data_IF_027865000859
#
_entry.id   IF_027865000859
#
_cell.length_a   1.000
_cell.length_b   1.000
_cell.length_c   1.000
_cell.angle_alpha   90.00
_cell.angle_beta   90.00
_cell.angle_gamma   90.00
#
_symmetry.space_group_name_H-M   'P 1'
#
loop_
_entity.id
_entity.type
_entity.pdbx_description
1 polymer ?
#
# COMPACT_ATOMS: atom_id res chain seq x y z
N UNK A 1 15.01 -21.90 10.20
CA UNK A 1 14.87 -20.04 9.57
C UNK A 1 15.11 -20.30 8.42
N UNK A 2 15.08 -20.99 7.77
CA UNK A 2 15.02 -21.11 6.27
C UNK A 2 14.35 -20.84 5.36
N UNK A 3 12.50 -21.15 6.25
CA UNK A 3 11.49 -20.96 5.31
C UNK A 3 10.91 -19.38 5.71
N UNK A 4 11.63 -18.16 6.68
CA UNK A 4 11.25 -17.57 6.90
C UNK A 4 11.69 -16.35 5.70
N UNK A 5 13.17 -16.92 5.29
CA UNK A 5 13.77 -15.95 4.50
C UNK A 5 13.44 -15.78 3.02
N UNK A 6 12.46 -16.74 2.85
CA UNK A 6 11.85 -16.28 1.75
C UNK A 6 10.60 -15.47 0.94
N UNK A 7 9.70 -14.96 2.12
CA UNK A 7 9.06 -14.30 2.10
C UNK A 7 9.29 -12.89 2.44
N UNK A 8 8.96 -12.18 1.34
CA UNK A 8 9.07 -10.71 0.82
C UNK A 8 9.34 -9.27 1.75
N UNK A 9 7.65 -9.93 2.66
CA UNK A 9 7.48 -8.99 3.69
C UNK A 9 8.00 -9.29 5.23
N UNK A 10 9.47 -10.17 5.31
CA UNK A 10 10.19 -10.55 6.36
C UNK A 10 11.15 -9.92 5.78
N UNK A 11 11.59 -9.98 4.31
CA UNK A 11 12.98 -9.21 4.00
C UNK A 11 12.65 -7.88 3.98
N UNK A 12 11.02 -7.00 3.78
CA UNK A 12 11.08 -5.84 3.89
C UNK A 12 11.70 -5.38 5.58
N UNK A 13 10.70 -6.20 6.26
CA UNK A 13 10.77 -5.89 7.71
C UNK A 13 12.54 -5.74 8.52
N UNK A 14 13.49 -6.74 7.96
CA UNK A 14 15.20 -7.13 8.03
C UNK A 14 15.60 -5.67 7.55
N UNK A 15 15.05 -5.69 6.10
CA UNK A 15 15.86 -4.29 5.12
C UNK A 15 15.10 -2.88 6.25
N UNK A 16 14.39 -2.60 6.32
CA UNK A 16 13.66 -1.45 7.02
C UNK A 16 13.98 -1.50 8.22
N UNK A 17 14.40 -2.37 9.08
CA UNK A 17 15.15 -2.49 10.31
C UNK A 17 16.31 -2.17 10.33
N UNK A 18 17.09 -3.17 9.41
CA UNK A 18 18.69 -2.63 9.04
C UNK A 18 18.97 -1.22 8.06
N UNK A 19 17.87 -0.97 7.19
CA UNK A 19 17.85 0.40 6.99
C UNK A 19 17.87 1.65 7.94
N UNK A 20 17.06 1.72 8.93
CA UNK A 20 16.69 2.07 10.38
C UNK A 20 18.05 2.08 11.21
N UNK A 21 19.06 1.34 11.37
CA UNK A 21 19.86 1.04 11.94
C UNK A 21 21.14 1.79 11.71
N UNK A 22 21.49 1.26 10.15
CA UNK A 22 22.53 2.26 9.43
C UNK A 22 22.31 3.75 9.16
N UNK A 23 21.40 4.00 8.79
CA UNK A 23 20.90 5.39 8.73
C UNK A 23 20.90 5.74 10.37
N UNK A 24 20.80 5.56 10.98
CA UNK A 24 21.06 5.71 12.83
C UNK A 24 22.45 6.29 12.76
N UNK A 25 23.14 5.12 12.29
CA UNK A 25 24.94 5.20 12.14
C UNK A 25 25.90 6.22 11.62
N UNK A 26 24.83 6.40 10.31
CA UNK A 26 25.74 7.20 9.64
C UNK A 26 25.98 8.97 9.50
N UNK A 27 24.32 9.24 10.69
CA UNK A 27 24.84 10.74 11.23
C UNK A 27 26.10 10.67 12.93
N UNK A 28 26.09 9.43 13.46
CA UNK A 28 27.45 9.24 14.08
C UNK A 28 28.92 9.62 13.70
N UNK A 29 28.79 8.64 12.55
CA UNK A 29 30.41 9.38 11.50
C UNK A 29 30.13 10.57 11.12
N UNK A 30 28.83 11.03 10.65
CA UNK A 30 29.22 12.44 10.06
C UNK A 30 29.54 13.22 11.17
N UNK A 31 28.84 13.16 12.51
CA UNK A 31 29.55 13.52 13.84
C UNK A 31 31.40 13.51 14.17
N UNK A 32 31.66 12.77 13.72
CA UNK A 32 33.31 12.64 14.51
C UNK A 32 33.67 13.02 13.40
N UNK A 33 33.85 12.82 11.97
CA UNK A 33 33.99 13.45 10.67
C UNK A 33 34.17 15.16 10.93
N UNK A 34 32.97 15.44 11.40
CA UNK A 34 32.87 17.19 11.62
C UNK A 34 34.05 17.59 12.57
N UNK A 35 34.11 16.58 13.83
CA UNK A 35 34.83 17.17 14.85
C UNK A 35 36.42 17.03 14.29
N UNK A 36 36.71 15.87 13.56
CA UNK A 36 38.21 15.82 12.57
C UNK A 36 38.19 17.60 12.05
N UNK A 37 37.43 17.39 11.02
CA UNK A 37 37.36 18.44 10.03
C UNK A 37 37.35 20.09 10.73
N UNK A 38 36.61 20.08 12.09
CA UNK A 38 37.08 21.64 12.58
C UNK A 38 38.18 21.54 12.89
N UNK A 39 39.03 21.08 12.73
CA UNK A 39 40.74 21.48 13.62
C UNK A 39 41.07 22.11 12.33
N UNK A 40 40.70 22.06 11.43
CA UNK A 40 41.44 22.78 9.99
C UNK A 40 41.14 24.21 9.68
N UNK A 41 41.46 25.13 9.32
CA UNK A 41 40.87 26.79 9.62
C UNK A 41 40.19 26.89 7.50
N UNK A 42 40.30 26.02 6.99
CA UNK A 42 39.52 25.85 5.76
C UNK A 42 38.67 25.27 5.60
N UNK A 43 38.23 24.11 6.45
CA UNK A 43 36.79 23.69 6.90
C UNK A 43 35.60 24.49 7.33
N UNK A 44 35.36 25.87 7.76
CA UNK A 44 34.60 26.05 8.02
C UNK A 44 33.37 26.44 7.22
N UNK A 45 33.65 26.61 5.76
CA UNK A 45 32.36 26.29 4.96
C UNK A 45 31.55 25.33 4.89
N UNK A 46 32.75 23.35 5.05
CA UNK A 46 31.87 22.18 4.45
C UNK A 46 31.23 21.86 6.04
N UNK A 47 31.55 21.81 7.46
CA UNK A 47 30.69 21.90 8.45
C UNK A 47 29.35 22.23 8.50
N UNK A 48 28.66 23.17 7.77
CA UNK A 48 27.59 23.58 8.09
C UNK A 48 26.88 22.58 7.11
N UNK A 49 27.43 22.46 5.91
CA UNK A 49 26.85 21.44 4.86
C UNK A 49 26.90 19.46 5.61
N UNK A 50 27.59 19.51 6.38
CA UNK A 50 27.62 18.37 7.05
C UNK A 50 26.34 18.29 7.91
N UNK A 51 26.21 19.45 8.67
CA UNK A 51 25.10 19.41 9.90
C UNK A 51 24.03 18.91 9.08
N UNK A 52 23.88 19.87 7.86
CA UNK A 52 22.76 19.56 7.69
C UNK A 52 22.14 18.14 6.99
N UNK A 53 23.48 17.51 6.50
CA UNK A 53 23.38 15.95 5.75
C UNK A 53 22.78 15.23 6.50
N UNK A 54 23.24 15.75 7.72
CA UNK A 54 23.15 14.55 8.94
C UNK A 54 21.34 14.90 9.75
N UNK A 55 21.39 16.37 9.74
CA UNK A 55 19.94 16.67 10.07
C UNK A 55 19.22 15.58 9.26
N UNK A 56 19.42 15.93 7.90
CA UNK A 56 18.21 15.13 6.96
C UNK A 56 18.06 13.68 7.02
N UNK A 57 19.16 13.12 7.41
CA UNK A 57 19.53 11.31 7.60
C UNK A 57 18.60 10.89 8.92
N UNK A 58 19.00 11.98 9.81
CA UNK A 58 18.28 11.65 11.36
C UNK A 58 16.64 11.73 10.96
N UNK A 59 16.18 12.45 10.25
CA UNK A 59 15.11 13.00 10.03
C UNK A 59 14.62 11.35 9.24
N UNK A 60 14.88 11.25 8.49
CA UNK A 60 14.78 9.91 7.31
C UNK A 60 14.95 8.26 8.41
N UNK A 61 15.53 8.98 9.57
CA UNK A 61 15.54 7.10 10.35
C UNK A 61 14.82 7.52 11.16
N UNK A 62 14.24 8.44 11.74
CA UNK A 62 12.92 8.86 13.04
C UNK A 62 11.49 7.94 12.34
N UNK A 63 12.09 8.68 10.89
CA UNK A 63 10.31 8.02 10.00
C UNK A 63 10.46 6.42 9.96
N UNK A 64 11.56 6.35 9.81
CA UNK A 64 11.74 4.75 8.89
C UNK A 64 11.32 3.88 10.52
N UNK A 65 11.80 4.44 11.73
CA UNK A 65 11.76 3.39 12.58
C UNK A 65 10.40 3.69 13.23
N UNK A 66 9.76 5.08 13.13
CA UNK A 66 8.35 4.81 13.20
C UNK A 66 7.02 3.56 12.30
N UNK A 67 7.82 3.95 11.29
CA UNK A 67 6.99 3.12 10.03
C UNK A 67 7.21 1.64 10.78
N UNK A 68 8.64 1.29 11.17
CA UNK A 68 8.85 0.01 11.24
C UNK A 68 8.83 -0.67 12.43
N UNK A 69 8.67 -0.22 13.73
CA UNK A 69 7.47 -0.10 14.81
C UNK A 69 5.65 -0.05 14.29
N UNK A 70 5.15 0.55 13.83
CA UNK A 70 4.20 0.26 13.12
C UNK A 70 3.84 -1.03 12.60
N UNK A 71 4.25 -1.25 11.38
CA UNK A 71 4.28 -2.70 10.87
C UNK A 71 4.41 -3.82 11.50
N UNK A 72 5.67 -3.68 12.49
CA UNK A 72 5.49 -4.50 13.66
C UNK A 72 4.30 -4.76 14.52
N UNK A 73 3.76 -4.02 15.15
CA UNK A 73 2.46 -4.06 16.01
C UNK A 73 2.09 -4.88 15.15
N UNK A 74 1.49 -4.21 13.78
CA UNK A 74 0.62 -4.74 13.07
C UNK A 74 0.57 -6.35 12.62
N UNK A 75 1.51 -6.85 12.61
CA UNK A 75 2.15 -8.27 12.39
C UNK A 75 1.89 -9.28 14.09
N UNK A 76 2.08 -8.58 15.15
CA UNK A 76 1.81 -8.88 16.45
C UNK A 76 0.61 -9.36 16.87
N UNK A 77 -0.17 -7.95 16.69
CA UNK A 77 -1.90 -8.17 17.02
C UNK A 77 -2.55 -9.31 16.12
N UNK A 78 -2.24 -9.34 14.77
CA UNK A 78 -2.86 -10.42 13.63
C UNK A 78 -2.34 -11.72 14.09
N UNK A 79 -0.90 -11.78 15.19
CA UNK A 79 -0.73 -13.56 15.15
C UNK A 79 -1.49 -13.64 16.19
N UNK A 80 -1.40 -12.51 17.08
CA UNK A 80 -2.32 -12.99 18.44
C UNK A 80 -4.01 -13.06 18.33
N UNK A 81 -4.59 -12.39 17.53
CA UNK A 81 -5.68 -12.47 17.21
C UNK A 81 -6.35 -12.55 15.42
N UNK A 82 -6.13 -13.21 15.42
CA UNK A 82 -6.16 -13.61 13.21
C UNK A 82 -7.82 -13.35 13.07
N UNK A 83 -8.83 -13.44 13.87
CA UNK A 83 -10.33 -12.99 13.93
C UNK A 83 -10.17 -11.52 13.46
N UNK A 84 -9.57 -10.64 14.30
CA UNK A 84 -9.59 -9.14 13.80
C UNK A 84 -9.61 -9.25 12.23
N UNK A 85 -9.26 -9.59 11.52
CA UNK A 85 -8.89 -9.24 9.96
C UNK A 85 -10.30 -8.79 9.31
N UNK A 86 -11.13 -10.04 9.89
CA UNK A 86 -12.41 -9.93 9.54
C UNK A 86 -13.42 -9.11 10.19
N UNK A 87 -12.90 -8.13 11.26
CA UNK A 87 -13.44 -7.91 11.88
C UNK A 87 -14.44 -5.98 11.34
N UNK A 88 -15.31 -5.85 10.85
CA UNK A 88 -15.82 -4.83 10.57
C UNK A 88 -15.99 -3.38 11.68
N UNK A 89 -16.28 -2.66 11.15
CA UNK A 89 -16.45 -1.08 11.81
C UNK A 89 -17.53 -0.88 11.43
N UNK A 90 -18.20 0.72 11.86
CA UNK A 90 -19.59 0.82 12.04
C UNK A 90 -20.25 1.14 9.94
N UNK A 91 -19.49 1.09 9.03
CA UNK A 91 -19.36 1.23 7.49
C UNK A 91 -19.23 -0.42 7.11
N UNK A 92 -19.33 -0.99 7.74
CA UNK A 92 -18.84 -2.41 7.31
C UNK A 92 -17.80 -2.62 6.96
N UNK A 93 -16.62 -1.80 7.04
CA UNK A 93 -15.31 -1.90 6.37
C UNK A 93 -14.48 -2.72 7.22
N UNK A 94 -13.99 -3.55 6.57
CA UNK A 94 -12.56 -3.84 7.38
C UNK A 94 -11.37 -3.22 7.56
N UNK A 95 -10.00 -4.11 8.12
CA UNK A 95 -8.80 -3.07 7.83
C UNK A 95 -8.44 -2.99 6.53
N UNK A 96 -8.82 -4.22 5.70
CA UNK A 96 -8.13 -4.11 4.54
C UNK A 96 -8.83 -2.95 3.29
N UNK A 97 -9.74 -2.90 3.36
CA UNK A 97 -10.90 -1.83 3.17
C UNK A 97 -9.91 -0.38 3.16
N UNK A 98 -9.91 -0.26 4.34
CA UNK A 98 -9.23 0.57 5.27
C UNK A 98 -7.74 0.93 4.62
N UNK A 99 -6.67 0.22 4.48
CA UNK A 99 -5.60 0.71 3.79
C UNK A 99 -5.47 0.76 2.47
N UNK A 100 -6.32 -0.09 1.50
CA UNK A 100 -6.69 0.15 0.07
C UNK A 100 -7.01 1.93 -0.18
N UNK A 101 -8.63 2.02 0.68
CA UNK A 101 -8.68 3.00 0.46
C UNK A 101 -8.04 4.35 1.00
N UNK A 102 -6.63 4.22 1.39
CA UNK A 102 -5.21 5.17 1.54
C UNK A 102 -4.14 4.85 1.10
N UNK A 103 -4.28 3.45 0.14
CA UNK A 103 -3.19 2.85 -0.90
C UNK A 103 -1.77 3.12 0.16
N UNK A 104 -1.87 2.39 1.10
CA UNK A 104 -0.83 1.75 1.80
C UNK A 104 -0.73 0.52 1.72
N UNK A 105 0.38 0.20 0.58
CA UNK A 105 0.32 -1.14 -0.10
C UNK A 105 0.79 -1.95 0.72
N UNK A 106 2.21 -1.42 1.78
CA UNK A 106 3.15 -2.20 2.61
C UNK A 106 2.28 -2.87 3.72
N UNK A 107 0.62 -1.85 4.27
CA UNK A 107 0.48 -2.31 5.00
C UNK A 107 -1.06 -3.72 4.46
N UNK A 108 -1.65 -3.17 3.28
CA UNK A 108 -2.07 -4.35 2.19
C UNK A 108 -1.12 -5.50 2.18
N UNK A 109 -0.40 -5.54 2.06
CA UNK A 109 0.51 -6.69 2.01
C UNK A 109 1.16 -7.48 3.50
N UNK A 110 1.04 -6.84 4.37
CA UNK A 110 1.34 -7.09 6.08
C UNK A 110 -0.08 -7.57 6.00
N UNK A 111 -1.44 -7.41 5.67
CA UNK A 111 -2.45 -7.87 5.89
C UNK A 111 -2.96 -9.29 5.37
N UNK A 112 -2.14 -9.35 4.34
CA UNK A 112 -2.93 -10.66 3.56
C UNK A 112 -1.80 -11.70 3.43
N UNK A 113 -0.60 -11.07 3.93
CA UNK A 113 0.12 -12.01 4.62
C UNK A 113 0.19 -12.60 5.88
N UNK A 114 -0.48 -11.48 6.76
CA UNK A 114 -0.93 -12.17 7.74
C UNK A 114 -2.28 -13.38 7.94
N UNK A 115 -2.77 -13.19 7.02
CA UNK A 115 -3.80 -14.26 6.38
C UNK A 115 -3.24 -15.97 6.10
N UNK A 116 -1.89 -15.87 5.72
CA UNK A 116 -1.11 -16.93 5.30
C UNK A 116 -0.93 -17.96 6.63
N UNK A 117 -0.59 -16.93 7.88
CA UNK A 117 0.03 -17.50 8.74
C UNK A 117 -1.62 -17.94 9.70
N UNK A 118 -2.74 -16.97 9.92
CA UNK A 118 -4.10 -17.57 10.37
C UNK A 118 -4.61 -18.60 9.91
N UNK A 119 -4.53 -18.58 8.66
CA UNK A 119 -5.38 -19.82 7.61
C UNK A 119 -5.31 -21.19 8.71
N UNK A 120 -4.34 -21.58 9.15
CA UNK A 120 -4.19 -22.82 10.05
C UNK A 120 -4.58 -22.52 11.41
N UNK A 121 -5.07 -21.30 12.02
CA UNK A 121 -5.92 -21.37 13.10
C UNK A 121 -7.58 -21.13 12.83
N UNK A 122 -7.64 -20.16 12.07
CA UNK A 122 -9.22 -19.60 12.23
C UNK A 122 -9.92 -20.10 10.63
N UNK A 123 -9.09 -20.74 9.86
CA UNK A 123 -9.86 -21.04 8.75
C UNK A 123 -10.32 -20.06 7.81
N UNK A 124 -10.04 -19.17 8.13
CA UNK A 124 -10.21 -17.56 7.12
C UNK A 124 -8.97 -17.34 6.35
N UNK A 125 -9.77 -17.64 4.99
CA UNK A 125 -8.77 -17.65 4.08
C UNK A 125 -8.81 -16.20 3.48
N UNK A 126 -7.37 -15.78 2.56
CA UNK A 126 -7.28 -14.44 2.35
C UNK A 126 -8.43 -14.37 0.61
N UNK A 127 -9.05 -15.06 -0.13
CA UNK A 127 -10.27 -15.06 -0.81
C UNK A 127 -11.51 -14.20 -0.16
N UNK A 128 -11.99 -15.15 1.06
CA UNK A 128 -12.73 -14.77 1.98
C UNK A 128 -13.02 -13.13 2.44
N UNK A 129 -11.58 -12.95 3.00
CA UNK A 129 -11.50 -11.35 3.60
C UNK A 129 -11.15 -9.83 1.71
N UNK A 130 -10.64 -10.91 0.68
CA UNK A 130 -10.77 -9.77 -0.08
C UNK A 130 -11.86 -9.32 -0.91
N UNK A 131 -12.72 -10.55 -0.87
CA UNK A 131 -13.95 -10.69 -1.06
C UNK A 131 -15.18 -10.04 -0.45
N UNK A 132 -15.13 -9.64 1.25
CA UNK A 132 -15.87 -8.79 1.75
C UNK A 132 -16.19 -7.59 1.03
N UNK A 133 -17.18 -7.27 1.39
CA UNK A 133 -17.61 -5.70 1.18
C UNK A 133 -18.76 -5.40 2.47
N UNK A 134 -17.96 -3.65 2.48
CA UNK A 134 -18.85 -2.62 3.31
C UNK A 134 -20.31 -2.14 2.81
N UNK A 135 -21.28 -0.99 3.25
CA UNK A 135 -22.06 -0.66 3.29
C UNK A 135 -22.67 -0.14 1.90
N UNK A 136 -21.56 0.32 1.14
CA UNK A 136 -21.27 0.36 -0.23
C UNK A 136 -21.78 -0.59 -1.23
N UNK A 137 -20.99 -1.68 -0.80
CA UNK A 137 -20.78 -2.86 -1.42
C UNK A 137 -19.39 -2.86 -2.19
N UNK A 138 -18.58 -1.93 -1.67
CA UNK A 138 -17.25 -1.58 -2.05
C UNK A 138 -16.21 -2.49 -1.41
N UNK A 139 -15.80 -3.53 -2.24
CA UNK A 139 -14.50 -4.06 -2.20
C UNK A 139 -13.15 -3.31 -1.70
N UNK A 140 -12.47 -4.23 -1.23
CA UNK A 140 -11.22 -3.68 -1.14
C UNK A 140 -10.38 -2.90 -2.31
N UNK A 141 -10.63 -3.66 -3.38
CA UNK A 141 -10.27 -3.17 -4.88
C UNK A 141 -11.42 -1.65 -5.43
N UNK A 142 -12.23 -1.95 -5.19
CA UNK A 142 -13.33 -0.32 -5.45
C UNK A 142 -12.10 0.29 -4.83
N UNK A 143 -12.25 0.63 -3.29
CA UNK A 143 -11.72 1.62 -2.75
C UNK A 143 -9.96 2.20 -2.80
N UNK A 144 -9.31 0.64 -3.50
CA UNK A 144 -8.31 1.13 -4.14
C UNK A 144 -8.28 2.48 -5.59
N UNK A 145 -9.09 1.81 -6.23
CA UNK A 145 -9.51 2.92 -7.23
C UNK A 145 -9.47 4.29 -6.78
N UNK A 146 -10.55 5.01 -5.71
CA UNK A 146 -10.60 5.91 -5.55
C UNK A 146 -9.19 6.47 -5.11
N UNK A 147 -7.99 5.98 -4.59
CA UNK A 147 -6.88 6.49 -4.36
C UNK A 147 -5.68 6.54 -5.49
N UNK A 148 -6.06 5.65 -6.59
CA UNK A 148 -5.33 5.51 -8.07
C UNK A 148 -3.89 4.79 -7.72
N UNK A 149 -3.76 4.26 -6.15
CA UNK A 149 -2.23 3.72 -6.03
C UNK A 149 -2.28 2.48 -6.63
N UNK A 150 -1.55 2.62 -7.70
CA UNK A 150 -1.18 1.45 -9.11
C UNK A 150 -0.38 0.07 -8.48
N UNK A 151 0.33 0.30 -7.41
CA UNK A 151 0.53 -1.04 -6.52
C UNK A 151 0.03 -1.55 -5.89
N UNK A 152 -0.83 -0.64 -5.13
CA UNK A 152 -1.52 -1.46 -4.41
C UNK A 152 -2.85 -2.44 -5.13
N UNK A 153 -3.23 -1.77 -6.33
CA UNK A 153 -4.38 -2.52 -7.39
C UNK A 153 -3.76 -3.54 -7.56
N UNK A 154 -2.71 -3.46 -8.05
CA UNK A 154 -1.98 -4.92 -8.49
C UNK A 154 -1.69 -5.42 -7.86
N UNK A 155 -1.29 -5.35 -6.44
CA UNK A 155 -1.13 -6.39 -5.45
C UNK A 155 -2.59 -7.28 -5.04
N UNK A 156 -3.59 -6.47 -5.00
CA UNK A 156 -4.75 -6.91 -4.18
C UNK A 156 -5.18 -7.98 -5.92
N UNK A 157 -5.32 -7.80 -7.43
CA UNK A 157 -5.95 -8.05 -8.08
C UNK A 157 -4.72 -9.46 -8.34
N UNK A 158 -3.36 -9.55 -8.08
CA UNK A 158 -2.52 -10.54 -8.39
C UNK A 158 -2.46 -11.41 -7.34
N UNK A 159 -3.45 -11.33 -6.22
CA UNK A 159 -3.73 -12.19 -5.11
C UNK A 159 -5.12 -12.93 -5.11
N UNK A 160 -6.25 -12.30 -6.11
CA UNK A 160 -7.44 -13.29 -6.59
C UNK A 160 -7.71 -13.10 -7.65
N UNK A 161 -6.85 -13.39 -9.13
CA UNK A 161 -6.93 -13.07 -10.38
C UNK A 161 -8.52 -13.82 -10.78
N UNK A 162 -8.88 -14.44 -10.02
CA UNK A 162 -10.45 -15.09 -11.07
C UNK A 162 -11.76 -14.78 -9.94
N UNK A 163 -11.44 -13.62 -9.10
CA UNK A 163 -12.34 -13.23 -8.56
C UNK A 163 -13.30 -12.03 -9.92
N UNK A 164 -14.73 -11.75 -9.67
CA UNK A 164 -14.81 -10.92 -11.06
C UNK A 164 -15.33 -9.49 -10.86
N UNK A 165 -14.40 -9.60 -9.29
CA UNK A 165 -14.86 -7.88 -8.48
C UNK A 165 -16.25 -7.24 -8.94
N UNK A 166 -17.43 -8.21 -8.22
CA UNK A 166 -18.91 -7.41 -8.87
C UNK A 166 -18.76 -6.02 -8.48
N UNK A 167 -20.01 -5.22 -9.54
CA UNK A 167 -20.20 -3.79 -9.36
C UNK A 167 -20.65 -3.60 -7.68
N UNK A 168 -20.40 -2.72 -7.25
CA UNK A 168 -20.61 -1.79 -6.06
C UNK A 168 -22.18 -1.13 -5.83
N UNK A 169 -22.99 -1.28 -4.93
CA UNK A 169 -24.40 -0.50 -4.82
C UNK A 169 -24.42 0.55 -5.79
N UNK A 170 -23.31 1.43 -6.34
CA UNK A 170 -23.93 2.14 -7.48
C UNK A 170 -23.75 1.96 -8.62
N UNK A 171 -23.39 0.43 -8.61
CA UNK A 171 -23.37 0.00 -10.07
C UNK A 171 -22.14 0.46 -10.46
N UNK A 172 -21.17 0.46 -9.72
CA UNK A 172 -19.63 0.85 -10.48
C UNK A 172 -18.84 -0.73 -10.20
N UNK A 173 -18.25 -1.23 -11.35
CA UNK A 173 -17.27 -2.03 -11.01
C UNK A 173 -16.15 -1.54 -11.10
N UNK A 174 -14.89 -1.81 -10.29
CA UNK A 174 -13.72 -1.40 -9.95
C UNK A 174 -13.07 -1.20 -11.61
N UNK A 175 -13.18 -1.49 -13.03
CA UNK A 175 -12.72 -1.01 -14.31
C UNK A 175 -13.70 -0.12 -14.79
N UNK A 176 -14.72 -0.12 -14.41
CA UNK A 176 -15.48 1.57 -14.57
C UNK A 176 -14.82 2.20 -13.51
N UNK A 177 -15.00 2.08 -12.42
CA UNK A 177 -14.31 3.75 -11.60
C UNK A 177 -13.10 4.23 -12.15
N UNK A 178 -12.07 2.72 -12.52
CA UNK A 178 -10.91 2.97 -12.92
C UNK A 178 -10.77 4.07 -14.23
N UNK A 179 -11.58 3.70 -15.46
CA UNK A 179 -11.92 4.33 -16.49
C UNK A 179 -12.62 5.79 -16.31
N UNK A 180 -13.88 6.12 -15.48
CA UNK A 180 -14.32 7.06 -15.16
C UNK A 180 -12.90 8.11 -14.89
N UNK A 181 -12.18 7.20 -13.44
CA UNK A 181 -11.19 8.17 -13.03
C UNK A 181 -9.80 8.58 -14.03
N UNK A 182 -9.91 8.11 -15.04
CA UNK A 182 -8.51 7.88 -16.16
C UNK A 182 -7.38 7.33 -15.67
N UNK A 183 -7.80 6.47 -15.30
CA UNK A 183 -6.50 5.44 -14.10
C UNK A 183 -6.21 4.22 -15.00
N UNK A 184 -5.38 5.16 -16.13
CA UNK A 184 -4.82 4.30 -17.15
C UNK A 184 -3.72 3.02 -16.99
N UNK A 185 -3.02 2.97 -15.74
CA UNK A 185 -1.89 2.29 -15.35
C UNK A 185 -3.05 1.18 -14.52
N UNK A 186 -3.86 1.81 -13.67
CA UNK A 186 -4.68 0.91 -12.37
C UNK A 186 -5.47 -0.31 -13.39
N UNK A 187 -6.26 0.71 -15.01
CA UNK A 187 -6.76 -0.14 -15.65
C UNK A 187 -6.05 -1.26 -16.47
N UNK A 188 -4.45 -0.76 -16.77
CA UNK A 188 -3.66 -1.90 -17.39
C UNK A 188 -3.42 -3.25 -16.45
N UNK A 189 -3.48 -2.83 -15.49
CA UNK A 189 -2.99 -3.91 -14.28
C UNK A 189 -4.18 -4.63 -13.83
N UNK A 190 -5.33 -3.96 -14.01
CA UNK A 190 -6.73 -5.15 -13.62
C UNK A 190 -6.76 -6.18 -15.11
N UNK A 191 -6.38 -5.29 -16.72
CA UNK A 191 -6.64 -6.36 -17.35
C UNK A 191 -5.60 -6.93 -17.47
N UNK A 192 -4.30 -7.23 -17.57
CA UNK A 192 -3.45 -7.86 -17.07
C UNK A 192 -3.25 -9.16 -16.43
N UNK A 193 -3.73 -9.14 -14.75
CA UNK A 193 -3.82 -9.58 -13.76
C UNK A 193 -5.10 -10.47 -13.27
N UNK A 194 -6.20 -9.64 -14.18
CA UNK A 194 -7.64 -9.99 -13.47
C UNK A 194 -8.07 -11.47 -15.08
N UNK A 195 -8.56 -12.29 -14.42
CA UNK A 195 -9.39 -13.35 -15.49
C UNK A 195 -10.13 -13.26 -15.99
N UNK A 196 -11.25 -12.37 -15.24
CA UNK A 196 -12.42 -12.33 -15.23
C UNK A 196 -13.36 -10.95 -14.57
N UNK A 197 -12.89 -9.84 -15.71
CA UNK A 197 -13.18 -8.48 -15.19
C UNK A 197 -14.70 -8.32 -15.46
N UNK A 198 -15.06 -7.47 -15.00
CA UNK A 198 -16.60 -6.94 -14.79
C UNK A 198 -16.45 -5.72 -15.65
N UNK A 199 -17.31 -5.64 -16.61
CA UNK A 199 -17.42 -4.40 -17.25
C UNK A 199 -18.58 -3.22 -16.62
N UNK A 200 -19.49 -3.55 -16.14
CA UNK A 200 -20.57 -2.67 -15.91
C UNK A 200 -20.55 -1.61 -15.02
N UNK A 201 -21.11 -0.47 -15.44
CA UNK A 201 -20.85 0.72 -14.96
C UNK A 201 -22.60 1.03 -14.59
N UNK A 202 -22.94 2.41 -14.38
CA UNK A 202 -23.83 2.53 -13.29
C UNK A 202 -25.13 2.82 -14.30
N UNK A 203 -26.48 2.95 -14.87
CA UNK A 203 -27.17 3.62 -15.83
C UNK A 203 -26.66 2.70 -17.46
N UNK A 204 -26.47 1.39 -16.52
CA UNK A 204 -26.12 0.47 -18.10
C UNK A 204 -24.98 0.31 -18.74
N UNK A 205 -24.00 1.81 -18.68
CA UNK A 205 -23.13 2.39 -19.11
C UNK A 205 -22.07 1.20 -19.06
N UNK A 206 -21.06 1.16 -19.84
CA UNK A 206 -20.03 -0.04 -19.24
C UNK A 206 -18.33 1.19 -19.20
N UNK A 207 -17.55 0.79 -18.72
CA UNK A 207 -16.15 0.76 -18.44
C UNK A 207 -15.69 1.69 -19.90
N UNK A 208 -15.88 1.54 -21.15
CA UNK A 208 -15.82 2.20 -22.40
C UNK A 208 -16.41 3.81 -22.29
N UNK A 209 -17.14 3.50 -22.08
CA UNK A 209 -18.45 4.79 -22.23
C UNK A 209 -17.64 5.53 -21.31
N UNK A 210 -17.58 5.38 -20.02
CA UNK A 210 -17.15 5.99 -18.78
C UNK A 210 -15.64 6.68 -19.61
N UNK A 211 -14.65 5.83 -20.37
CA UNK A 211 -13.43 6.59 -20.52
C UNK A 211 -13.78 7.12 -21.94
N UNK A 212 -14.33 7.31 -22.50
CA UNK A 212 -15.08 8.44 -23.75
C UNK A 212 -14.97 9.49 -23.03
N UNK A 213 -16.21 9.57 -22.01
CA UNK A 213 -16.45 10.70 -21.43
C UNK A 213 -15.06 11.17 -20.57
N UNK A 214 -14.62 10.43 -20.15
CA UNK A 214 -13.51 11.03 -18.73
C UNK A 214 -12.48 12.18 -19.99
N UNK A 215 -12.14 11.65 -21.41
CA UNK A 215 -11.25 11.73 -22.63
C UNK A 215 -12.12 13.24 -22.86
N UNK A 216 -13.13 13.91 -23.57
CA UNK A 216 -14.26 14.31 -23.44
C UNK A 216 -13.87 15.65 -22.56
N UNK A 217 -13.83 15.32 -21.05
CA UNK A 217 -14.01 16.53 -20.12
C UNK A 217 -12.33 16.79 -19.72
N UNK A 218 -11.68 15.52 -19.92
CA UNK A 218 -10.07 15.95 -19.76
C UNK A 218 -9.63 17.23 -21.18
N UNK A 219 -10.35 17.39 -21.67
CA UNK A 219 -10.07 18.29 -23.57
C UNK A 219 -10.79 19.63 -23.28
N UNK A 220 -11.71 19.61 -22.43
CA UNK A 220 -12.22 21.04 -21.73
C UNK A 220 -11.40 21.81 -20.55
N UNK A 221 -10.84 21.23 -19.91
CA UNK A 221 -9.96 21.56 -18.59
C UNK A 221 -8.22 21.85 -18.39
N UNK A 222 -7.71 21.46 -19.89
CA UNK A 222 -6.34 21.82 -20.22
C UNK A 222 -6.31 23.40 -19.79
N UNK A 223 -6.03 23.93 -18.70
CA UNK A 223 -5.16 24.58 -18.21
C UNK A 223 -3.66 24.64 -17.79
#
# INVERSE_FOLDING_TARGET
MAILIRKTAFRAFVVSDAIAFSCSAVPIFIYFLMADVSTEPQSKKIVPKLYVLSGTFQCFSMLAVVIAFAMGFVRQVIAITPALLCCKNKKNETALHLAANKGHKDVVEVLLHGIDVAEQAVGINTETLMRMTDDGGDTALHKAMRTGCVDTVRLLVEQDPDFEFPANNAGESPLYLAAESGLVKCLSEILEHCNRPTYCGPCGRTALHAAIIQKHLGTHFGF
#
